data_IF_696981922442
#
_entry.id   IF_696981922442
#
_cell.length_a   1.000
_cell.length_b   1.000
_cell.length_c   1.000
_cell.angle_alpha   90.00
_cell.angle_beta   90.00
_cell.angle_gamma   90.00
#
_symmetry.space_group_name_H-M   'P 1'
#
loop_
_entity.id
_entity.type
_entity.pdbx_description
1 polymer ?
#
# COMPACT_ATOMS: atom_id res chain seq x y z
N UNK A 1 8.06 32.70 -35.27
CA UNK A 1 8.80 32.94 -34.42
C UNK A 1 10.13 33.55 -34.48
N UNK A 2 10.37 34.23 -33.62
CA UNK A 2 12.12 35.38 -33.76
C UNK A 2 13.18 34.00 -33.47
N UNK A 3 14.21 34.18 -34.58
CA UNK A 3 15.09 33.54 -33.51
C UNK A 3 15.98 33.61 -32.56
N UNK A 4 16.14 32.69 -31.71
CA UNK A 4 16.63 33.40 -30.32
C UNK A 4 18.25 33.63 -31.03
N UNK A 5 18.78 34.79 -30.02
CA UNK A 5 20.02 34.95 -30.29
C UNK A 5 20.83 34.36 -29.71
N UNK A 6 22.44 34.29 -30.07
CA UNK A 6 23.62 33.50 -29.62
C UNK A 6 23.64 33.33 -28.47
N UNK A 7 23.74 34.32 -27.93
CA UNK A 7 23.43 34.63 -26.04
C UNK A 7 22.78 33.63 -25.45
N UNK A 8 21.19 33.99 -26.00
CA UNK A 8 19.96 33.13 -24.91
C UNK A 8 20.25 32.01 -25.51
N UNK A 9 21.04 30.96 -26.68
CA UNK A 9 21.33 29.94 -26.68
C UNK A 9 22.59 29.47 -25.79
N UNK A 10 23.65 30.12 -24.98
CA UNK A 10 24.42 29.65 -24.63
C UNK A 10 23.98 30.18 -22.77
N UNK A 11 23.26 31.22 -22.38
CA UNK A 11 22.10 31.19 -21.25
C UNK A 11 21.10 29.77 -20.86
N UNK A 12 20.66 29.82 -22.30
CA UNK A 12 19.46 28.26 -21.88
C UNK A 12 20.33 27.12 -21.54
N UNK A 13 21.56 27.08 -22.63
CA UNK A 13 22.53 25.78 -22.54
C UNK A 13 23.18 25.80 -20.49
N UNK A 14 23.42 26.61 -20.76
CA UNK A 14 23.76 27.29 -18.79
C UNK A 14 22.85 26.50 -18.12
N UNK A 15 22.03 27.11 -18.17
CA UNK A 15 20.64 26.68 -17.47
C UNK A 15 20.35 25.45 -17.27
N UNK A 16 20.26 24.74 -18.38
CA UNK A 16 20.45 23.14 -18.39
C UNK A 16 21.39 22.08 -17.93
N UNK A 17 22.61 22.60 -17.94
CA UNK A 17 23.93 22.08 -17.19
C UNK A 17 23.58 22.30 -15.39
N UNK A 18 23.23 23.58 -14.82
CA UNK A 18 23.05 24.05 -13.61
C UNK A 18 22.03 23.24 -13.24
N UNK A 19 20.33 22.64 -13.83
CA UNK A 19 19.64 22.13 -13.30
C UNK A 19 19.79 20.54 -13.35
N UNK A 20 20.76 20.05 -14.27
CA UNK A 20 21.15 18.50 -14.43
C UNK A 20 22.23 18.49 -13.04
N UNK A 21 23.29 19.77 -12.96
CA UNK A 21 24.16 19.26 -12.06
C UNK A 21 23.41 19.18 -10.73
N UNK A 22 22.28 20.62 -10.56
CA UNK A 22 21.49 20.44 -9.65
C UNK A 22 21.07 18.72 -9.12
N UNK A 23 20.14 18.00 -10.35
CA UNK A 23 19.35 17.17 -10.09
C UNK A 23 20.40 16.06 -9.88
N UNK A 24 21.61 15.92 -10.25
CA UNK A 24 22.40 15.00 -10.12
C UNK A 24 22.91 14.99 -8.43
N UNK A 25 23.22 16.27 -7.82
CA UNK A 25 23.58 16.75 -6.57
C UNK A 25 22.61 16.17 -5.84
N UNK A 26 21.11 16.41 -5.96
CA UNK A 26 20.15 15.94 -5.26
C UNK A 26 19.95 14.32 -5.25
N UNK A 27 20.19 13.63 -6.32
CA UNK A 27 20.36 12.39 -6.41
C UNK A 27 21.60 12.05 -5.71
N UNK A 28 22.90 11.98 -5.21
CA UNK A 28 23.95 11.97 -4.59
C UNK A 28 23.69 12.60 -2.87
N UNK A 29 22.97 13.53 -2.81
CA UNK A 29 22.82 13.99 -1.68
C UNK A 29 21.15 12.96 -0.67
N UNK A 30 20.79 12.23 -1.48
CA UNK A 30 19.37 10.93 -1.06
C UNK A 30 20.17 10.73 0.69
N UNK A 31 19.33 10.30 1.47
CA UNK A 31 19.90 9.87 2.88
C UNK A 31 19.71 8.61 2.41
N UNK A 32 20.50 7.69 2.72
CA UNK A 32 21.03 6.02 2.91
C UNK A 32 20.73 5.83 4.32
N UNK A 33 19.89 4.73 4.58
CA UNK A 33 19.85 4.15 5.90
C UNK A 33 19.87 2.88 5.78
N UNK A 34 20.83 1.98 6.15
CA UNK A 34 21.11 0.22 6.27
C UNK A 34 19.63 -0.41 6.84
N UNK A 35 19.64 -1.35 6.30
CA UNK A 35 18.54 -2.61 6.90
C UNK A 35 18.64 -2.35 8.54
N UNK A 36 19.92 -2.77 8.88
CA UNK A 36 19.87 -2.78 10.54
C UNK A 36 20.10 -1.48 11.23
N UNK A 37 19.66 -0.46 10.82
CA UNK A 37 19.31 0.95 11.93
C UNK A 37 17.74 1.27 11.59
N UNK A 38 17.73 -0.35 10.90
CA UNK A 38 15.72 -0.18 11.30
C UNK A 38 15.10 -1.55 11.56
N UNK A 39 16.15 -2.26 11.19
CA UNK A 39 15.65 -3.56 11.62
C UNK A 39 15.47 -4.09 13.23
N UNK A 40 14.40 -4.24 13.26
CA UNK A 40 13.65 -4.97 15.11
C UNK A 40 13.98 -6.04 15.14
N UNK A 41 13.80 -7.06 13.73
CA UNK A 41 14.14 -8.81 13.72
C UNK A 41 15.27 -8.90 13.66
N UNK A 42 15.24 -9.40 14.81
CA UNK A 42 16.40 -10.34 15.30
C UNK A 42 16.88 -11.98 15.81
N UNK A 43 15.28 -12.25 14.92
CA UNK A 43 15.31 -13.53 14.97
C UNK A 43 16.07 -14.13 14.01
N UNK A 44 16.18 -15.30 14.14
CA UNK A 44 16.69 -16.60 12.80
C UNK A 44 15.40 -17.19 12.93
N UNK A 45 14.26 -17.24 13.41
CA UNK A 45 13.42 -17.53 13.16
C UNK A 45 12.24 -16.60 12.09
N UNK A 46 11.47 -17.81 11.25
CA UNK A 46 10.60 -16.89 10.58
C UNK A 46 9.16 -16.18 11.24
N UNK A 47 8.77 -16.36 12.29
CA UNK A 47 7.70 -16.31 13.14
C UNK A 47 8.38 -16.12 14.43
N UNK A 48 8.44 -15.11 15.01
CA UNK A 48 7.89 -14.69 16.51
C UNK A 48 6.63 -13.58 16.93
N UNK A 49 5.26 -14.44 17.82
CA UNK A 49 4.46 -13.79 18.12
C UNK A 49 4.40 -12.85 18.90
N UNK A 50 6.23 -12.37 19.58
CA UNK A 50 6.57 -11.13 20.28
C UNK A 50 6.69 -10.02 19.34
N UNK A 51 6.90 -10.33 18.03
CA UNK A 51 7.59 -9.13 17.00
C UNK A 51 6.25 -8.63 16.94
N UNK A 52 5.17 -9.62 16.76
CA UNK A 52 3.97 -9.02 16.30
C UNK A 52 3.50 -7.29 16.92
N UNK A 53 3.43 -6.54 15.88
CA UNK A 53 2.08 -5.28 16.24
C UNK A 53 1.44 -5.82 16.86
N UNK A 54 0.62 -5.00 17.57
CA UNK A 54 -0.75 -5.13 18.14
C UNK A 54 -1.48 -3.92 18.64
N UNK A 55 -2.64 -4.38 18.40
CA UNK A 55 -3.40 -3.08 18.76
C UNK A 55 -4.83 -3.67 19.21
N UNK A 56 -5.19 -3.19 20.30
CA UNK A 56 -6.58 -3.23 21.17
C UNK A 56 -7.65 -2.76 21.02
N UNK A 57 -8.75 -3.67 20.59
CA UNK A 57 -9.81 -3.86 20.57
C UNK A 57 -10.51 -2.98 21.37
N UNK A 58 -11.36 -2.08 21.14
CA UNK A 58 -11.98 -0.92 22.76
C UNK A 58 -13.40 -1.29 22.62
N UNK A 59 -14.15 -1.47 21.31
CA UNK A 59 -15.89 -1.78 20.88
C UNK A 59 -15.75 -3.49 20.51
N UNK A 60 -17.32 -3.19 20.42
CA UNK A 60 -17.58 -4.47 20.03
C UNK A 60 -17.47 -4.69 18.17
N UNK A 61 -17.12 -3.29 17.77
CA UNK A 61 -16.77 -3.41 16.18
C UNK A 61 -15.30 -2.87 16.61
N UNK A 62 -14.48 -3.70 15.21
CA UNK A 62 -13.53 -2.87 15.09
C UNK A 62 -13.82 -1.79 13.30
N UNK A 63 -13.44 -0.87 13.36
CA UNK A 63 -13.42 -0.13 12.33
C UNK A 63 -11.94 0.23 12.04
N UNK A 64 -11.36 0.20 10.30
CA UNK A 64 -10.51 0.37 9.59
C UNK A 64 -10.77 1.45 8.56
N UNK A 65 -10.53 2.73 8.97
CA UNK A 65 -10.31 3.56 7.46
C UNK A 65 -8.89 3.24 6.32
N UNK A 66 -9.55 2.73 5.29
CA UNK A 66 -8.33 2.53 4.25
C UNK A 66 -8.17 3.26 3.81
N UNK A 67 -7.18 4.40 3.38
CA UNK A 67 -6.57 5.01 2.31
C UNK A 67 -5.63 4.97 1.38
N UNK A 68 -5.28 5.38 0.48
CA UNK A 68 -4.85 5.17 -0.42
C UNK A 68 -3.95 5.93 -1.70
N UNK A 69 -2.86 5.72 -2.56
CA UNK A 69 -2.52 6.98 -3.64
C UNK A 69 -2.96 8.30 -3.31
N UNK A 70 -2.24 8.56 -2.10
CA UNK A 70 -2.21 9.55 -1.36
C UNK A 70 -1.11 10.75 -2.40
N UNK A 71 -0.63 10.34 -2.77
CA UNK A 71 0.61 10.92 -3.48
C UNK A 71 0.97 12.30 -3.18
N UNK A 72 1.57 12.51 -1.79
CA UNK A 72 1.27 13.45 -0.92
C UNK A 72 2.51 14.73 -1.35
N UNK A 73 3.48 14.43 -2.63
CA UNK A 73 4.55 15.48 -2.74
C UNK A 73 4.21 15.54 -4.53
N UNK A 74 2.68 15.17 -5.25
CA UNK A 74 2.53 15.45 -6.14
C UNK A 74 2.35 16.95 -6.46
N UNK A 75 3.27 17.99 -7.37
CA UNK A 75 3.46 19.39 -7.56
C UNK A 75 1.77 20.10 -8.17
N UNK A 76 0.87 18.92 -8.37
CA UNK A 76 -0.33 19.61 -9.41
C UNK A 76 -1.75 19.38 -8.28
N UNK A 77 -1.18 18.73 -7.14
CA UNK A 77 -2.49 18.69 -6.14
C UNK A 77 -2.23 19.49 -4.72
N UNK A 78 -3.19 19.90 -4.53
CA UNK A 78 -3.30 20.77 -2.68
C UNK A 78 -3.03 19.56 -1.44
N UNK A 79 -2.19 19.52 -1.34
CA UNK A 79 -2.14 19.55 0.21
C UNK A 79 -2.85 19.04 1.29
N UNK A 80 -3.96 20.80 1.44
CA UNK A 80 -4.68 21.13 2.07
C UNK A 80 -5.51 20.48 1.67
N UNK A 81 -6.17 19.68 0.34
CA UNK A 81 -7.30 19.66 0.06
C UNK A 81 -7.44 17.84 0.49
N UNK A 82 -6.62 17.09 -0.03
CA UNK A 82 -6.40 15.86 0.75
C UNK A 82 -5.88 16.03 1.97
N UNK A 83 -5.65 16.57 3.45
CA UNK A 83 -5.38 16.79 4.71
C UNK A 83 -7.03 17.15 4.76
N UNK A 84 -7.60 17.55 4.50
CA UNK A 84 -8.78 18.27 4.51
C UNK A 84 -9.70 16.84 4.70
N UNK A 85 -10.08 16.24 3.36
CA UNK A 85 -10.38 14.83 2.96
C UNK A 85 -10.16 14.13 3.73
N UNK A 86 -8.85 13.59 4.40
CA UNK A 86 -8.60 12.24 5.28
C UNK A 86 -9.27 12.87 6.75
N UNK A 87 -9.17 14.24 6.92
CA UNK A 87 -9.90 14.59 8.26
C UNK A 87 -11.17 15.14 8.26
N UNK A 88 -11.97 14.97 7.29
CA UNK A 88 -13.81 14.66 7.42
C UNK A 88 -13.91 13.32 7.33
N UNK A 89 -13.11 12.21 6.27
CA UNK A 89 -13.35 10.91 6.92
C UNK A 89 -13.41 10.31 8.15
N UNK A 90 -12.37 10.88 8.87
CA UNK A 90 -11.80 10.39 10.18
C UNK A 90 -13.06 10.88 11.22
N UNK A 91 -12.98 12.54 11.04
CA UNK A 91 -14.47 12.62 11.68
C UNK A 91 -15.83 11.94 11.42
N UNK A 92 -15.84 12.05 10.14
CA UNK A 92 -17.55 10.75 9.41
C UNK A 92 -17.23 9.18 10.39
N UNK A 93 -16.57 8.90 10.65
CA UNK A 93 -16.15 7.76 10.93
C UNK A 93 -15.03 7.05 12.45
N UNK A 94 -14.78 7.98 12.88
CA UNK A 94 -14.13 7.65 14.29
C UNK A 94 -13.48 6.56 14.17
N UNK A 95 -12.22 5.99 13.16
CA UNK A 95 -11.77 4.58 13.00
C UNK A 95 -10.96 4.25 14.09
N UNK A 96 -10.81 3.09 14.44
CA UNK A 96 -9.64 2.55 15.53
C UNK A 96 -8.25 2.73 14.75
N UNK A 97 -7.92 2.54 13.41
CA UNK A 97 -6.68 2.18 12.87
C UNK A 97 -6.70 3.20 11.48
N UNK A 98 -5.98 3.31 11.02
CA UNK A 98 -5.78 3.95 9.53
C UNK A 98 -4.85 2.89 8.82
N UNK A 99 -5.22 2.40 7.95
CA UNK A 99 -4.31 1.72 7.25
C UNK A 99 -3.84 2.63 5.58
N UNK A 100 -2.90 2.99 4.88
CA UNK A 100 -2.33 3.62 4.03
C UNK A 100 -1.65 2.49 2.69
N UNK A 101 -2.64 2.58 2.30
CA UNK A 101 -2.74 1.45 0.98
C UNK A 101 -1.31 1.56 -0.12
N UNK A 102 -0.30 2.31 0.40
CA UNK A 102 0.73 2.49 -0.27
C UNK A 102 0.54 3.70 -1.56
N UNK A 103 1.59 4.18 -2.16
CA UNK A 103 1.61 5.27 -2.88
C UNK A 103 1.39 6.46 -1.80
N UNK A 104 1.80 6.82 -1.09
CA UNK A 104 1.68 8.10 -0.32
C UNK A 104 2.92 8.98 -0.80
N UNK A 105 3.65 9.05 -1.35
CA UNK A 105 4.53 9.79 -1.84
C UNK A 105 4.78 9.40 -3.26
N UNK A 106 4.82 10.47 -3.79
CA UNK A 106 5.18 10.34 -5.50
C UNK A 106 6.48 11.25 -6.29
N UNK A 107 7.52 10.63 -6.54
CA UNK A 107 8.61 11.61 -7.36
C UNK A 107 9.80 11.40 -6.91
N UNK A 108 10.33 12.57 -7.04
CA UNK A 108 12.36 13.21 -6.73
C UNK A 108 12.25 13.45 -5.50
N UNK A 109 11.00 13.64 -4.71
CA UNK A 109 10.95 14.06 -3.44
C UNK A 109 11.02 13.36 -1.98
N UNK A 110 10.07 11.81 -1.99
CA UNK A 110 9.61 11.13 -1.23
C UNK A 110 10.86 11.67 0.39
N UNK A 111 12.30 11.71 0.14
CA UNK A 111 12.64 12.20 1.12
C UNK A 111 12.64 13.16 2.17
N UNK A 112 11.91 14.11 1.22
CA UNK A 112 12.19 15.24 1.83
C UNK A 112 10.23 15.26 2.72
N UNK A 113 9.69 14.86 1.65
CA UNK A 113 7.66 14.75 2.01
C UNK A 113 7.73 13.92 2.49
N UNK A 114 8.30 12.33 3.47
CA UNK A 114 7.92 11.61 4.25
C UNK A 114 7.86 12.44 5.29
N UNK A 115 8.85 13.28 6.32
CA UNK A 115 8.44 13.96 7.78
C UNK A 115 7.15 15.12 7.32
N UNK A 116 7.13 15.83 6.59
CA UNK A 116 5.44 16.29 6.72
C UNK A 116 4.40 15.48 6.46
N UNK A 117 4.67 14.10 5.90
CA UNK A 117 3.28 13.26 5.95
C UNK A 117 3.22 12.82 7.31
N UNK A 118 4.47 12.12 7.71
CA UNK A 118 4.41 12.01 8.99
C UNK A 118 3.48 12.55 10.11
N UNK A 119 4.51 13.89 10.04
CA UNK A 119 3.72 14.87 10.99
C UNK A 119 2.27 15.39 10.86
N UNK A 120 1.81 14.82 9.73
CA UNK A 120 -0.04 15.14 9.19
C UNK A 120 -0.82 14.21 9.57
N UNK A 121 -0.06 13.31 9.85
CA UNK A 121 -0.67 11.53 10.36
C UNK A 121 -0.86 11.46 11.86
N UNK A 122 0.50 12.04 12.55
CA UNK A 122 0.11 12.26 13.71
C UNK A 122 -1.11 12.92 14.26
N UNK A 123 -1.00 14.46 13.44
CA UNK A 123 -2.08 15.71 13.57
C UNK A 123 -3.03 14.95 13.81
N UNK A 124 -3.72 14.00 13.10
CA UNK A 124 -4.76 13.35 13.14
C UNK A 124 -4.77 12.17 13.96
N UNK A 125 -4.44 12.14 15.41
CA UNK A 125 -4.20 11.08 16.36
C UNK A 125 -5.16 10.14 16.77
N UNK A 126 -4.80 9.48 15.77
CA UNK A 126 -5.36 8.22 15.08
C UNK A 126 -4.13 6.90 14.75
N UNK A 127 -4.31 5.79 15.71
CA UNK A 127 -3.29 4.93 14.94
C UNK A 127 -3.07 4.72 13.45
N UNK A 128 -1.96 4.14 13.13
CA UNK A 128 -2.08 4.26 11.40
C UNK A 128 -1.33 3.51 10.98
N UNK A 129 -0.94 2.48 9.82
CA UNK A 129 -0.26 1.47 9.23
C UNK A 129 0.12 1.27 8.29
N UNK A 130 1.17 1.95 7.45
CA UNK A 130 1.19 1.85 5.63
C UNK A 130 2.02 0.68 5.29
N UNK A 131 1.66 0.46 4.05
CA UNK A 131 2.01 -0.12 3.10
C UNK A 131 2.86 0.83 2.03
N UNK A 132 4.30 0.25 1.23
CA UNK A 132 4.55 0.70 0.44
C UNK A 132 3.74 0.40 -0.96
N UNK A 133 3.87 1.49 -1.74
CA UNK A 133 3.04 0.76 -3.21
C UNK A 133 4.91 1.41 -4.14
N UNK A 134 4.74 1.25 -5.79
CA UNK A 134 5.55 1.65 -6.43
C UNK A 134 6.07 2.91 -6.53
N UNK A 135 5.33 4.01 -6.10
CA UNK A 135 5.72 5.07 -6.10
C UNK A 135 6.89 5.35 -4.74
N UNK A 136 6.80 4.74 -3.77
CA UNK A 136 7.54 4.61 -2.80
C UNK A 136 8.98 4.43 -3.44
N UNK A 137 9.26 3.52 -4.29
CA UNK A 137 10.54 2.99 -5.13
C UNK A 137 11.39 4.38 -6.15
N UNK A 138 10.11 5.53 -6.26
CA UNK A 138 10.38 6.17 -7.20
C UNK A 138 11.95 6.81 -7.05
N UNK A 139 13.23 7.02 -8.48
CA UNK A 139 14.01 7.86 -8.18
C UNK A 139 15.07 7.43 -7.48
N UNK A 140 15.26 5.79 -7.20
CA UNK A 140 16.02 5.46 -6.38
C UNK A 140 15.95 5.75 -4.52
N UNK A 141 14.70 6.31 -4.40
CA UNK A 141 14.18 6.36 -2.64
C UNK A 141 14.81 5.31 -1.75
N UNK A 142 15.18 5.50 -0.83
CA UNK A 142 15.47 4.50 0.10
C UNK A 142 14.44 4.09 1.03
N UNK A 143 13.93 3.02 0.61
CA UNK A 143 12.56 2.87 1.76
C UNK A 143 13.01 2.38 3.29
N UNK A 144 14.32 1.78 3.35
CA UNK A 144 14.54 1.95 4.93
C UNK A 144 14.72 3.31 5.71
N UNK A 145 15.13 4.37 4.58
CA UNK A 145 14.86 5.95 5.21
C UNK A 145 13.18 6.18 5.05
N UNK A 146 12.31 5.87 4.68
CA UNK A 146 11.56 6.47 4.40
C UNK A 146 10.57 5.66 5.87
N UNK A 147 11.19 4.63 6.26
CA UNK A 147 10.63 3.54 7.20
C UNK A 147 11.66 4.69 8.46
N UNK A 148 12.37 4.41 8.88
CA UNK A 148 13.32 5.07 9.31
C UNK A 148 12.63 6.86 9.61
N UNK A 149 11.98 7.37 8.90
CA UNK A 149 11.40 8.90 9.07
C UNK A 149 9.68 8.63 9.45
N UNK A 150 9.02 7.71 9.01
CA UNK A 150 8.02 7.11 9.28
C UNK A 150 7.55 6.51 10.96
N UNK A 151 8.97 5.72 11.38
CA UNK A 151 8.86 5.31 12.73
C UNK A 151 9.09 6.83 13.69
N UNK A 152 9.12 7.77 13.46
CA UNK A 152 9.34 8.60 14.33
C UNK A 152 7.85 9.19 15.03
N UNK A 153 7.02 8.60 13.99
CA UNK A 153 5.34 9.28 14.56
C UNK A 153 5.40 8.19 16.13
N UNK A 154 4.68 8.79 16.84
CA UNK A 154 4.36 8.82 18.38
C UNK A 154 2.40 7.51 17.94
N UNK A 155 2.25 7.54 16.73
CA UNK A 155 1.06 6.83 16.17
C UNK A 155 1.00 5.98 15.58
N UNK A 156 2.32 5.40 14.99
CA UNK A 156 2.13 4.49 13.73
C UNK A 156 2.74 2.78 14.28
N UNK A 157 1.90 1.82 13.77
CA UNK A 157 1.81 0.65 14.11
C UNK A 157 2.81 0.39 12.46
N UNK A 158 3.76 -0.12 12.59
CA UNK A 158 4.66 -0.22 11.34
C UNK A 158 5.72 -1.07 12.25
N UNK A 159 6.15 -1.90 10.90
CA UNK A 159 7.71 -2.76 11.38
C UNK A 159 8.04 -2.98 9.58
N UNK A 160 9.26 -2.84 9.63
CA UNK A 160 9.88 -2.88 8.25
C UNK A 160 9.79 -4.34 7.72
N UNK A 161 9.74 -5.47 8.52
CA UNK A 161 9.79 -6.66 8.86
C UNK A 161 11.21 -7.52 8.84
N UNK A 162 11.33 -9.10 8.19
CA UNK A 162 12.66 -9.39 7.58
C UNK A 162 13.31 -8.88 6.88
N UNK A 163 14.45 -8.81 6.90
CA UNK A 163 15.40 -7.98 5.79
C UNK A 163 15.83 -8.74 4.42
N UNK A 164 15.57 -9.79 4.86
CA UNK A 164 16.03 -10.84 4.41
C UNK A 164 14.92 -11.86 2.96
N UNK A 165 14.07 -11.43 3.22
CA UNK A 165 12.66 -11.32 2.17
C UNK A 165 13.04 -10.40 1.52
N UNK A 166 11.99 -10.33 0.05
CA UNK A 166 11.78 -9.24 -0.89
C UNK A 166 10.74 -8.20 -0.02
N UNK A 167 11.00 -7.03 -0.58
CA UNK A 167 10.34 -5.70 -0.22
C UNK A 167 10.23 -5.32 1.12
N UNK A 168 9.56 -4.23 1.69
CA UNK A 168 10.24 -3.39 2.78
C UNK A 168 8.55 -3.80 3.99
N UNK A 169 8.41 -3.05 4.78
CA UNK A 169 7.09 -3.13 5.83
C UNK A 169 6.23 -4.01 5.28
N UNK A 170 6.93 -6.14 5.36
CA UNK A 170 5.98 -7.02 5.44
C UNK A 170 5.69 -7.21 6.87
N UNK A 171 4.64 -7.21 7.78
CA UNK A 171 4.78 -6.73 8.99
C UNK A 171 3.34 -7.57 8.95
N UNK A 172 3.11 -7.54 10.52
CA UNK A 172 1.60 -8.59 10.32
C UNK A 172 1.07 -7.24 11.97
N UNK A 173 -0.17 -7.03 12.36
CA UNK A 173 -1.40 -6.03 13.21
C UNK A 173 -2.09 -7.47 14.21
N UNK A 174 -2.04 -7.60 15.08
CA UNK A 174 -2.73 -8.41 15.71
C UNK A 174 -3.81 -7.15 16.46
N UNK A 175 -5.17 -7.49 16.17
CA UNK A 175 -6.65 -6.59 16.98
C UNK A 175 -6.52 -7.66 18.06
N UNK A 176 -6.13 -7.00 19.11
CA UNK A 176 -6.52 -7.79 20.14
C UNK A 176 -7.71 -7.74 21.06
N UNK A 177 -8.99 -8.92 21.74
CA UNK A 177 -9.63 -8.93 22.54
C UNK A 177 -9.33 -9.41 23.88
N UNK A 178 -8.66 -8.90 24.66
CA UNK A 178 -8.25 -9.07 25.95
C UNK A 178 -6.76 -9.96 25.48
N UNK A 179 -6.74 -11.33 26.10
CA UNK A 179 -5.57 -11.91 25.68
C UNK A 179 -5.15 -12.63 24.77
N UNK A 180 -6.52 -12.75 23.77
CA UNK A 180 -6.94 -13.41 22.79
C UNK A 180 -6.44 -12.30 21.31
N UNK A 181 -5.65 -13.51 20.08
CA UNK A 181 -6.24 -12.41 18.83
C UNK A 181 -7.60 -12.61 18.50
N UNK A 182 -8.14 -11.19 18.39
CA UNK A 182 -9.53 -11.46 17.53
C UNK A 182 -9.73 -11.52 16.32
N UNK A 183 -8.35 -10.59 15.15
CA UNK A 183 -8.13 -10.71 14.20
C UNK A 183 -6.84 -9.96 13.64
N UNK A 184 -6.19 -10.81 12.84
CA UNK A 184 -4.76 -10.42 12.45
C UNK A 184 -4.56 -9.44 10.97
N UNK A 185 -3.99 -8.57 10.82
CA UNK A 185 -3.86 -7.67 9.73
C UNK A 185 -2.41 -8.03 8.88
N UNK A 186 -2.28 -8.47 7.83
CA UNK A 186 -1.33 -8.54 6.86
C UNK A 186 -1.20 -7.82 6.08
N UNK A 187 0.21 -6.80 6.02
CA UNK A 187 0.11 -6.00 5.93
C UNK A 187 1.66 -6.03 4.80
N UNK A 188 1.77 -6.07 3.55
CA UNK A 188 2.60 -6.55 1.92
C UNK A 188 3.22 -5.63 1.50
N UNK A 189 4.51 -5.07 1.10
CA UNK A 189 4.89 -4.82 0.19
C UNK A 189 4.30 -5.32 -1.06
N UNK A 190 3.87 -4.74 -2.31
CA UNK A 190 3.77 -5.76 -3.32
C UNK A 190 4.79 -5.49 -4.75
N UNK A 191 6.13 -4.67 -4.12
CA UNK A 191 7.40 -4.38 -4.89
C UNK A 191 7.23 -3.28 -5.86
N UNK A 192 7.87 -3.50 -6.47
CA UNK A 192 7.81 -2.14 -7.73
C UNK A 192 7.49 -2.13 -9.56
N UNK A 193 7.83 -1.31 -9.83
CA UNK A 193 7.90 -1.54 -11.56
C UNK A 193 9.01 -1.92 -11.91
N UNK A 194 8.94 -3.44 -12.40
CA UNK A 194 10.25 -3.63 -13.06
C UNK A 194 10.21 -3.93 -14.75
N UNK A 195 11.87 -3.52 -14.88
CA UNK A 195 12.19 -3.51 -16.04
C UNK A 195 12.45 -4.26 -17.01
N UNK A 196 12.12 -4.62 -18.28
CA UNK A 196 13.46 -5.56 -18.97
C UNK A 196 13.76 -4.65 -20.22
N UNK A 197 15.23 -5.07 -20.15
CA UNK A 197 15.66 -4.30 -20.96
C UNK A 197 16.45 -5.29 -22.40
N UNK A 198 16.37 -5.21 -23.55
CA UNK A 198 17.59 -5.95 -24.59
C UNK A 198 18.89 -6.32 -24.37
N UNK A 199 19.98 -7.15 -24.95
CA UNK A 199 20.91 -7.11 -24.76
C UNK A 199 22.03 -5.87 -25.62
N UNK A 200 21.11 -4.92 -25.74
CA UNK A 200 21.93 -3.75 -26.15
C UNK A 200 21.27 -2.55 -25.13
N UNK A 201 20.50 -2.42 -23.78
CA UNK A 201 20.36 -2.14 -22.96
C UNK A 201 18.82 -1.22 -23.40
N UNK A 202 18.59 -1.55 -24.55
CA UNK A 202 17.15 -0.72 -24.59
C UNK A 202 16.16 -1.13 -23.83
N UNK A 203 14.85 -0.34 -23.29
CA UNK A 203 13.86 -0.90 -22.89
C UNK A 203 13.00 -1.67 -23.21
N UNK A 204 12.74 -2.85 -23.46
CA UNK A 204 11.82 -3.55 -23.91
C UNK A 204 10.38 -3.12 -23.57
N UNK A 205 9.89 -3.49 -22.28
CA UNK A 205 8.62 -2.98 -21.64
C UNK A 205 9.10 -3.32 -20.02
N UNK A 206 8.31 -2.72 -19.09
CA UNK A 206 7.83 -3.16 -17.98
C UNK A 206 6.72 -4.11 -17.40
N UNK A 207 6.60 -3.95 -16.57
CA UNK A 207 5.15 -4.42 -15.14
C UNK A 207 5.75 -4.14 -13.77
N UNK A 208 4.63 -4.32 -13.37
CA UNK A 208 3.74 -4.36 -11.74
C UNK A 208 4.56 -5.31 -11.32
N UNK A 209 5.68 -5.47 -10.43
CA UNK A 209 5.67 -7.04 -9.61
C UNK A 209 4.43 -7.30 -8.62
N UNK A 210 4.69 -8.18 -7.80
CA UNK A 210 3.09 -8.20 -6.46
C UNK A 210 4.55 -9.17 -5.64
N UNK A 211 3.89 -9.84 -4.96
CA UNK A 211 4.39 -10.36 -3.77
C UNK A 211 4.74 -12.09 -4.06
N UNK A 212 6.22 -11.83 -3.59
CA UNK A 212 7.44 -12.67 -4.44
C UNK A 212 7.21 -14.03 -3.61
N UNK A 213 7.82 -15.33 -3.90
CA UNK A 213 7.97 -16.50 -3.33
C UNK A 213 8.65 -16.31 -1.80
N UNK A 214 9.72 -15.30 -1.19
CA UNK A 214 9.94 -15.22 -0.35
C UNK A 214 9.38 -14.51 0.62
N UNK A 215 8.07 -13.76 -0.09
CA UNK A 215 7.33 -12.71 1.24
C UNK A 215 5.87 -14.23 1.69
N UNK A 216 5.38 -15.04 0.34
CA UNK A 216 4.76 -16.10 0.51
C UNK A 216 4.97 -17.21 1.42
N UNK A 217 6.20 -17.41 1.72
CA UNK A 217 6.53 -18.49 2.45
C UNK A 217 6.81 -17.87 3.84
N UNK A 218 7.31 -16.35 4.29
CA UNK A 218 7.08 -15.68 5.19
C UNK A 218 5.68 -15.37 5.24
N UNK A 219 4.87 -15.48 5.14
CA UNK A 219 3.16 -15.32 5.12
C UNK A 219 2.89 -16.68 5.80
N UNK A 220 3.31 -17.94 4.79
CA UNK A 220 2.57 -18.83 5.33
C UNK A 220 3.30 -19.09 7.04
N UNK A 221 4.71 -19.44 6.71
CA UNK A 221 4.89 -19.25 8.22
C UNK A 221 4.00 -18.47 9.44
N UNK A 222 3.58 -17.51 9.26
CA UNK A 222 3.03 -16.37 10.33
C UNK A 222 1.68 -17.22 10.60
N UNK A 223 1.12 -17.00 9.18
CA UNK A 223 0.06 -17.71 9.48
C UNK A 223 -0.53 -18.86 9.99
N UNK A 224 1.00 -19.85 10.13
CA UNK A 224 1.11 -21.19 10.56
C UNK A 224 1.03 -21.04 12.47
N UNK A 225 2.11 -19.65 12.35
CA UNK A 225 2.28 -20.11 13.55
C UNK A 225 1.46 -19.35 14.71
N UNK A 226 0.40 -18.18 13.91
CA UNK A 226 -0.67 -17.84 14.99
C UNK A 226 -2.17 -18.61 15.14
N UNK A 227 -1.99 -19.65 13.98
CA UNK A 227 -3.04 -20.65 14.46
C UNK A 227 -2.27 -21.78 15.70
N UNK A 228 -0.88 -21.81 15.29
CA UNK A 228 -0.42 -22.87 16.47
C UNK A 228 -0.32 -22.13 17.98
N UNK A 229 0.02 -20.35 17.69
CA UNK A 229 -0.38 -20.24 19.25
C UNK A 229 -1.56 -19.99 19.77
N UNK A 230 -2.68 -19.76 18.80
CA UNK A 230 -4.02 -19.16 19.50
C UNK A 230 -4.88 -20.91 19.24
N UNK A 231 -4.21 -22.16 19.35
CA UNK A 231 -4.83 -23.13 19.43
C UNK A 231 -5.66 -23.14 18.24
N UNK A 232 -6.34 -22.12 17.25
CA UNK A 232 -6.78 -21.87 15.88
C UNK A 232 -6.35 -21.39 14.76
N UNK A 233 -7.48 -21.16 14.01
CA UNK A 233 -7.60 -20.67 12.66
C UNK A 233 -7.46 -19.31 13.30
N UNK A 234 -7.07 -18.42 12.99
CA UNK A 234 -6.96 -16.93 13.35
C UNK A 234 -7.37 -16.37 12.12
N UNK A 235 -8.46 -15.57 11.58
CA UNK A 235 -9.02 -15.16 10.53
C UNK A 235 -8.08 -13.64 10.11
N UNK A 236 -7.44 -13.45 8.65
CA UNK A 236 -6.56 -12.37 8.57
C UNK A 236 -7.54 -11.31 7.47
N UNK A 237 -7.21 -10.08 7.18
CA UNK A 237 -6.76 -9.19 5.72
C UNK A 237 -5.43 -9.07 5.57
N UNK A 238 -5.79 -9.35 4.10
CA UNK A 238 -4.52 -8.90 3.29
C UNK A 238 -4.29 -7.59 3.22
N UNK A 239 -3.43 -6.69 3.25
CA UNK A 239 -3.17 -5.20 2.71
C UNK A 239 -2.03 -5.68 1.87
N UNK A 240 -2.33 -5.07 0.64
CA UNK A 240 -1.15 -4.91 -0.87
C UNK A 240 -1.44 -3.70 -1.45
N UNK A 241 -0.57 -2.86 -2.07
CA UNK A 241 -0.47 -2.27 -3.05
C UNK A 241 -0.83 -2.49 -4.51
N UNK A 242 -0.84 -3.22 -5.02
CA UNK A 242 -1.04 -4.29 -6.28
C UNK A 242 -2.12 -4.98 -5.96
N UNK A 243 -3.17 -5.16 -7.26
CA UNK A 243 -4.02 -6.63 -7.08
C UNK A 243 -3.53 -7.83 -7.21
N UNK A 244 -3.81 -8.54 -7.07
CA UNK A 244 -3.13 -10.46 -7.23
C UNK A 244 -4.12 -10.34 -8.74
N UNK A 245 -3.27 -11.45 -9.32
CA UNK A 245 -3.45 -11.80 -10.79
C UNK A 245 -4.82 -12.36 -11.06
N UNK A 246 -5.12 -13.14 -10.29
CA UNK A 246 -6.75 -13.58 -10.08
C UNK A 246 -7.54 -12.58 -10.06
N UNK A 247 -7.68 -11.58 -9.41
CA UNK A 247 -8.38 -9.89 -10.07
C UNK A 247 -8.59 -9.81 -11.24
N UNK A 248 -7.18 -9.58 -11.57
CA UNK A 248 -7.41 -8.99 -12.98
C UNK A 248 -8.33 -9.96 -13.99
N UNK A 249 -8.31 -11.61 -13.70
CA UNK A 249 -9.07 -12.30 -14.69
C UNK A 249 -10.27 -11.96 -14.23
N UNK A 250 -10.88 -12.08 -12.85
CA UNK A 250 -12.16 -12.06 -12.65
C UNK A 250 -13.08 -10.66 -12.88
N UNK A 251 -12.00 -9.49 -12.97
CA UNK A 251 -12.33 -8.46 -13.19
C UNK A 251 -12.49 -7.92 -14.93
N UNK A 252 -11.71 -8.68 -16.14
CA UNK A 252 -12.06 -8.86 -17.29
C UNK A 252 -13.02 -9.85 -17.74
N UNK A 253 -12.84 -10.77 -16.98
CA UNK A 253 -14.62 -11.39 -17.21
C UNK A 253 -16.15 -10.78 -17.02
N UNK A 254 -15.41 -9.80 -16.22
CA UNK A 254 -16.98 -9.18 -15.49
C UNK A 254 -17.19 -8.28 -16.46
N UNK A 255 -16.18 -7.50 -16.68
CA UNK A 255 -15.96 -6.22 -17.88
C UNK A 255 -16.54 -6.94 -19.37
N UNK A 256 -16.00 -7.90 -19.90
CA UNK A 256 -16.41 -8.79 -21.31
C UNK A 256 -17.37 -9.31 -21.03
N UNK A 257 -18.34 -9.62 -19.81
CA UNK A 257 -19.42 -10.44 -20.16
C UNK A 257 -19.35 -11.65 -20.23
N UNK A 258 -18.09 -12.38 -19.54
CA UNK A 258 -17.49 -13.88 -20.39
C UNK A 258 -17.77 -14.54 -18.68
N UNK A 259 -18.56 -15.48 -18.69
CA UNK A 259 -18.57 -15.25 -16.84
C UNK A 259 -17.58 -16.57 -16.64
N UNK A 260 -17.02 -16.73 -15.63
CA UNK A 260 -15.81 -16.98 -14.64
C UNK A 260 -15.96 -17.88 -13.63
N UNK A 261 -15.89 -19.06 -13.22
CA UNK A 261 -16.95 -19.82 -12.46
C UNK A 261 -15.87 -19.28 -11.14
N UNK A 262 -17.11 -19.23 -10.01
CA UNK A 262 -16.57 -18.47 -8.49
C UNK A 262 -16.05 -17.35 -8.10
N UNK A 263 -16.53 -16.65 -9.71
CA UNK A 263 -16.45 -15.43 -9.70
C UNK A 263 -17.75 -14.49 -9.72
N UNK A 264 -17.65 -13.59 -8.50
CA UNK A 264 -18.99 -12.27 -8.30
C UNK A 264 -19.03 -11.30 -7.91
N UNK A 265 -19.64 -10.16 -8.16
CA UNK A 265 -19.60 -8.86 -7.91
C UNK A 265 -20.17 -8.85 -6.69
N UNK A 266 -19.40 -8.15 -5.58
CA UNK A 266 -19.73 -7.71 -4.19
C UNK A 266 -19.95 -6.16 -4.25
N UNK A 267 -19.27 -5.95 -4.87
CA UNK A 267 -19.86 -4.12 -4.97
C UNK A 267 -19.21 -3.26 -6.54
N UNK A 268 -19.66 -2.51 -7.16
CA UNK A 268 -19.57 -2.11 -7.99
C UNK A 268 -19.86 -0.67 -7.92
N UNK A 269 -19.21 0.46 -7.11
CA UNK A 269 -19.56 1.36 -6.91
C UNK A 269 -19.49 2.50 -8.05
N UNK A 270 -18.82 1.77 -9.48
CA UNK A 270 -19.26 2.44 -10.13
C UNK A 270 -18.55 2.70 -11.28
N UNK A 271 -16.94 2.06 -11.01
CA UNK A 271 -16.43 2.13 -12.22
C UNK A 271 -15.24 1.31 -12.28
N UNK A 272 -15.60 0.33 -13.79
CA UNK A 272 -14.32 -0.23 -14.21
C UNK A 272 -13.96 0.23 -15.32
N UNK A 273 -12.79 1.49 -14.89
CA UNK A 273 -13.05 2.50 -16.24
C UNK A 273 -11.73 2.06 -16.53
N UNK A 274 -10.67 1.95 -15.81
CA UNK A 274 -9.76 2.07 -16.11
C UNK A 274 -9.12 0.74 -16.75
N UNK A 275 -7.77 0.32 -17.61
CA UNK A 275 -7.01 -0.36 -17.51
C UNK A 275 -6.37 -0.78 -16.26
N UNK A 276 -6.49 -2.06 -15.89
CA UNK A 276 -5.62 -2.72 -14.85
C UNK A 276 -3.92 -2.52 -14.90
N UNK A 277 -3.69 -1.86 -14.17
CA UNK A 277 -2.18 -1.63 -13.89
C UNK A 277 -1.54 -2.73 -12.50
N UNK A 278 -2.53 -4.14 -12.71
CA UNK A 278 -2.17 -4.57 -11.29
C UNK A 278 -0.99 -5.89 -11.59
N UNK A 279 -0.40 -6.95 -11.07
CA UNK A 279 0.87 -7.71 -10.92
C UNK A 279 0.27 -8.62 -12.11
N UNK A 280 1.25 -8.64 -12.55
CA UNK A 280 1.10 -9.74 -14.13
C UNK A 280 1.36 -11.14 -14.18
N UNK A 281 2.12 -11.40 -12.63
CA UNK A 281 2.95 -12.37 -12.68
C UNK A 281 2.79 -13.07 -11.22
N UNK A 282 1.61 -14.76 -11.38
CA UNK A 282 1.50 -15.11 -10.11
C UNK A 282 2.54 -15.82 -9.74
N UNK A 283 2.65 -15.52 -8.44
CA UNK A 283 3.67 -16.44 -7.59
C UNK A 283 3.83 -17.38 -6.62
N UNK A 284 1.99 -18.05 -6.76
CA UNK A 284 1.28 -18.49 -5.78
C UNK A 284 0.99 -17.67 -4.66
N UNK A 285 0.30 -16.76 -4.28
CA UNK A 285 0.09 -15.89 -3.04
C UNK A 285 -1.19 -16.40 -3.15
N UNK A 286 -2.26 -16.06 -4.36
CA UNK A 286 -3.84 -16.32 -3.95
C UNK A 286 -3.74 -18.08 -3.71
N UNK A 287 -3.33 -19.07 -4.39
CA UNK A 287 -3.03 -20.22 -3.84
C UNK A 287 -3.04 -20.22 -2.31
N UNK A 288 -2.24 -19.90 -1.62
CA UNK A 288 -1.47 -19.89 -0.32
C UNK A 288 -2.42 -19.51 0.81
N UNK A 289 -3.33 -18.31 0.25
CA UNK A 289 -4.17 -18.12 0.85
C UNK A 289 -5.64 -18.70 0.37
N UNK A 290 -6.23 -19.44 -0.57
CA UNK A 290 -7.07 -20.24 -0.30
C UNK A 290 -6.43 -21.79 0.27
N UNK A 291 -5.14 -22.21 0.07
CA UNK A 291 -4.78 -23.31 0.77
C UNK A 291 -4.92 -23.42 3.14
N UNK A 292 -4.50 -22.00 2.80
CA UNK A 292 -4.28 -21.85 4.56
C UNK A 292 -5.84 -21.64 5.31
N UNK A 293 -6.44 -20.73 4.30
CA UNK A 293 -7.96 -20.52 4.96
C UNK A 293 -8.13 -19.01 5.72
N UNK A 294 -7.27 -18.72 6.12
CA UNK A 294 -7.18 -17.64 7.26
C UNK A 294 -7.60 -16.55 6.64
N UNK A 295 -7.02 -16.15 5.44
CA UNK A 295 -7.25 -14.56 4.48
C UNK A 295 -8.43 -14.60 3.90
N UNK A 296 -9.45 -14.31 4.07
CA UNK A 296 -11.06 -14.19 3.16
C UNK A 296 -11.12 -12.60 2.18
N UNK A 297 -10.33 -11.59 2.88
CA UNK A 297 -10.15 -10.33 2.06
C UNK A 297 -9.05 -10.18 2.06
N UNK A 298 -8.83 -9.29 1.16
CA UNK A 298 -7.48 -8.51 0.08
C UNK A 298 -7.86 -6.91 -0.32
N UNK A 299 -7.20 -5.82 0.70
CA UNK A 299 -7.44 -5.06 0.08
C UNK A 299 -6.11 -4.51 -1.02
N UNK A 300 -6.66 -3.54 -1.97
CA UNK A 300 -5.11 -2.55 -2.19
C UNK A 300 -5.41 -1.60 -3.38
N UNK A 301 -4.86 -0.91 -3.41
CA UNK A 301 -4.76 0.40 -4.25
C UNK A 301 -3.97 0.65 -5.81
N UNK A 302 -3.33 1.29 -6.49
CA UNK A 302 -2.98 1.54 -7.69
C UNK A 302 -3.61 2.13 -8.36
N UNK A 303 -5.02 1.32 -8.86
CA UNK A 303 -5.59 1.79 -9.61
C UNK A 303 -6.60 3.07 -9.51
N UNK A 304 -6.46 4.69 -9.77
CA UNK A 304 -6.64 5.67 -9.11
C UNK A 304 -8.49 5.63 -9.52
N UNK A 305 -9.00 5.55 -10.66
CA UNK A 305 -10.03 5.20 -10.82
C UNK A 305 -11.32 4.40 -10.67
N UNK A 306 -10.49 3.47 -10.56
CA UNK A 306 -11.41 1.78 -9.93
C UNK A 306 -11.27 1.35 -8.76
N UNK A 307 -12.39 1.18 -8.15
CA UNK A 307 -13.56 1.07 -6.72
C UNK A 307 -14.11 -0.30 -6.39
N UNK A 308 -13.74 -1.38 -7.88
CA UNK A 308 -14.54 -2.71 -7.69
C UNK A 308 -14.13 -3.32 -6.77
N UNK A 309 -15.02 -3.95 -6.07
CA UNK A 309 -15.27 -5.18 -5.23
C UNK A 309 -15.30 -6.61 -5.78
N UNK A 310 -14.82 -7.63 -5.69
CA UNK A 310 -15.47 -8.62 -6.34
C UNK A 310 -14.63 -10.13 -5.44
N UNK A 311 -15.70 -10.88 -5.80
CA UNK A 311 -15.40 -12.28 -4.93
C UNK A 311 -14.70 -13.06 -6.27
N UNK A 312 -13.42 -13.64 -5.76
CA UNK A 312 -12.71 -15.22 -6.31
C UNK A 312 -12.70 -16.43 -5.79
N UNK A 313 -13.52 -16.86 -6.14
CA UNK A 313 -13.42 -18.61 -5.03
C UNK A 313 -13.27 -18.77 -3.49
N UNK A 314 -14.30 -17.63 -3.44
CA UNK A 314 -14.51 -17.59 -1.40
C UNK A 314 -13.30 -16.24 -0.91
N UNK A 315 -12.62 -15.31 -2.28
CA UNK A 315 -11.90 -14.44 -1.19
C UNK A 315 -12.20 -13.02 -1.97
N UNK A 316 -12.91 -12.29 -1.21
CA UNK A 316 -13.06 -10.73 -1.58
C UNK A 316 -11.83 -10.00 -1.54
N UNK A 317 -11.59 -9.47 -2.87
CA UNK A 317 -10.60 -8.42 -3.44
C UNK A 317 -11.31 -7.20 -3.60
N UNK A 318 -10.79 -6.07 -2.92
CA UNK A 318 -10.92 -4.94 -3.27
C UNK A 318 -10.25 -3.82 -3.19
N UNK A 319 -10.33 -2.90 -4.03
CA UNK A 319 -9.73 -1.83 -4.69
C UNK A 319 -9.95 -0.62 -3.29
N UNK A 320 -9.54 -0.23 -2.63
CA UNK A 320 -9.68 1.03 -1.48
C UNK A 320 -10.02 2.25 -2.53
N UNK A 321 -10.81 2.93 -2.54
CA UNK A 321 -11.14 4.20 -3.10
C UNK A 321 -10.09 5.29 -2.90
N UNK A 322 -9.46 5.40 -4.05
CA UNK A 322 -8.38 6.29 -3.83
C UNK A 322 -8.26 7.77 -3.17
N UNK A 323 -7.55 8.22 -2.38
CA UNK A 323 -7.55 9.38 -1.45
C UNK A 323 -6.79 10.40 -2.03
N UNK A 324 -5.97 10.45 -3.17
CA UNK A 324 -5.42 11.47 -3.73
C UNK A 324 -5.95 12.15 -4.85
N UNK A 325 -5.67 12.90 -5.48
CA UNK A 325 -6.15 13.64 -6.99
C UNK A 325 -6.45 12.33 -7.91
N UNK A 326 -7.60 12.09 -8.73
CA UNK A 326 -7.79 11.43 -9.39
C UNK A 326 -8.87 12.59 -10.68
N UNK A 327 -8.91 12.08 -12.10
CA UNK A 327 -9.32 12.80 -12.59
C UNK A 327 -10.72 13.15 -12.35
N UNK A 328 -11.71 11.94 -11.77
CA UNK A 328 -12.76 12.52 -11.27
C UNK A 328 -12.96 13.27 -10.04
N UNK A 329 -12.36 13.37 -9.01
CA UNK A 329 -11.84 14.79 -8.23
C UNK A 329 -12.72 13.94 -7.00
N UNK A 330 -12.73 12.40 -6.91
CA UNK A 330 -13.53 11.38 -6.16
C UNK A 330 -12.53 11.18 -5.26
N UNK A 331 -12.20 11.88 -4.05
CA UNK A 331 -11.67 12.09 -3.43
C UNK A 331 -12.07 10.92 -1.78
N UNK A 332 -11.43 9.98 -1.53
CA UNK A 332 -12.40 9.29 -0.56
C UNK A 332 -11.30 8.38 0.32
N UNK A 333 -12.19 7.32 0.58
CA UNK A 333 -11.39 6.27 1.31
C UNK A 333 -12.04 4.74 1.47
N UNK A 334 -11.84 3.65 1.74
CA UNK A 334 -12.52 2.79 2.13
C UNK A 334 -12.79 2.18 3.74
N UNK A 335 -14.11 2.25 4.89
CA UNK A 335 -14.37 2.08 5.77
C UNK A 335 -14.07 0.62 5.52
N UNK A 336 -13.67 -0.16 6.31
CA UNK A 336 -13.82 -1.69 6.94
C UNK A 336 -14.36 -1.61 8.31
N UNK A 337 -14.93 -2.64 8.53
CA UNK A 337 -15.76 -2.36 9.87
C UNK A 337 -15.58 -4.31 10.33
N UNK A 338 -14.86 -4.81 11.29
CA UNK A 338 -15.30 -6.26 11.34
C UNK A 338 -15.79 -5.95 13.01
N UNK A 339 -17.18 -6.81 12.53
CA UNK A 339 -18.00 -6.89 13.67
C UNK A 339 -17.98 -7.93 14.86
N UNK A 340 -18.51 -7.92 15.76
CA UNK A 340 -18.72 -9.02 16.69
C UNK A 340 -18.38 -10.72 16.38
N UNK A 341 -18.99 -10.66 15.31
CA UNK A 341 -18.99 -12.01 14.91
C UNK A 341 -17.77 -12.52 14.11
N UNK A 342 -16.95 -11.21 13.77
CA UNK A 342 -16.13 -11.17 12.95
C UNK A 342 -16.35 -11.48 11.26
N UNK A 343 -17.62 -10.93 11.01
CA UNK A 343 -17.89 -10.81 9.83
C UNK A 343 -17.10 -9.47 9.37
N UNK A 344 -16.78 -9.04 8.13
CA UNK A 344 -15.98 -8.03 7.44
C UNK A 344 -16.96 -7.39 6.54
N UNK A 345 -17.26 -5.89 6.66
CA UNK A 345 -18.09 -5.06 5.57
C UNK A 345 -17.14 -4.41 5.14
N UNK A 346 -17.74 -3.45 4.26
CA UNK A 346 -16.72 -2.26 3.82
C UNK A 346 -17.56 -1.09 3.23
N UNK A 347 -17.40 -0.17 3.15
CA UNK A 347 -18.36 0.62 2.34
C UNK A 347 -17.32 2.00 2.13
N UNK A 348 -17.29 2.48 1.12
CA UNK A 348 -16.65 4.31 0.56
C UNK A 348 -17.12 5.60 1.59
N UNK A 349 -16.17 5.97 1.73
CA UNK A 349 -16.47 7.22 2.39
C UNK A 349 -15.92 8.30 1.58
N UNK A 350 -16.49 9.73 1.21
CA UNK A 350 -16.08 10.76 0.20
C UNK A 350 -15.51 11.51 1.46
N UNK A 351 -14.65 12.01 1.15
CA UNK A 351 -13.77 12.85 2.15
C UNK A 351 -14.05 14.54 1.52
N UNK A 352 -14.92 14.66 0.85
CA UNK A 352 -15.30 16.28 0.36
C UNK A 352 -16.56 16.58 -0.37
N UNK A 353 -17.53 15.38 0.66
CA UNK A 353 -18.63 15.67 1.06
C UNK A 353 -18.97 16.23 2.08
#
# INVERSE_FOLDING_TARGET
MSKMKRWQKVVAVFLVIVLFLGIVALYLLCPRTTAKEVDNWLGEESFDIQSIKTIDKTKDDFTILAITDIQFDNPFYSKKDVKTAIKNMIDKTNPDLIVTGGDNFAGIFNHFHVKAFTKMMDEFGVPWAPIFGNHEYDFHSDLYYLSKQMMKSENIIFDVGPTNIDGVGNYLINIMDGDSIFYSLVLMDSNAEVFRYDGRGNRLYSYYDGIRPSQIEWYEDNINGLAKSEGRTVDTILFSHTALPQFNDAYYAIKNNTPLDGVSVKYNYGNMVEELGGCRYEYGMYEKMAELGSTKYHFFGHDHSNNTSLNYNGIDMTYIQNTGHNKDDQIGGTLIKIDSDKNVSHEIIMGNS
#
